data_IF_553678965211
#
_entry.id   IF_553678965211
#
_cell.length_a   1.000
_cell.length_b   1.000
_cell.length_c   1.000
_cell.angle_alpha   90.00
_cell.angle_beta   90.00
_cell.angle_gamma   90.00
#
_symmetry.space_group_name_H-M   'P 1'
#
loop_
_entity.id
_entity.type
_entity.pdbx_description
1 polymer ?
#
# COMPACT_ATOMS: atom_id res chain seq x y z
N UNK A 1 -7.32 6.19 -7.86
CA UNK A 1 -6.54 5.36 -8.14
C UNK A 1 -5.57 4.81 -8.85
N UNK A 2 -5.37 5.82 -9.71
CA UNK A 2 -4.23 5.84 -11.15
C UNK A 2 -3.29 6.91 -10.36
N UNK A 3 -3.58 8.16 -10.24
CA UNK A 3 -3.00 9.12 -9.38
C UNK A 3 -1.76 8.97 -8.41
N UNK A 4 -2.60 8.13 -7.52
CA UNK A 4 -2.00 7.47 -6.67
C UNK A 4 -1.06 6.30 -6.28
N UNK A 5 -1.15 5.36 -7.36
CA UNK A 5 -0.05 4.26 -7.86
C UNK A 5 0.83 5.32 -8.66
N UNK A 6 0.81 6.46 -9.79
CA UNK A 6 1.47 6.79 -10.43
C UNK A 6 2.45 7.67 -9.57
N UNK A 7 2.02 8.03 -7.91
CA UNK A 7 2.77 8.94 -6.70
C UNK A 7 3.55 7.93 -6.58
N UNK A 8 3.24 6.57 -6.40
CA UNK A 8 3.88 5.55 -5.73
C UNK A 8 4.98 4.93 -6.60
N UNK A 9 4.49 5.16 -7.32
CA UNK A 9 5.75 4.58 -8.27
C UNK A 9 7.01 5.43 -9.08
N UNK A 10 6.32 6.69 -8.57
CA UNK A 10 7.61 7.79 -9.02
C UNK A 10 8.44 8.20 -7.41
N UNK A 11 7.95 7.86 -6.31
CA UNK A 11 8.58 7.89 -4.89
C UNK A 11 9.61 6.87 -5.23
N UNK A 12 8.90 5.47 -5.24
CA UNK A 12 9.65 4.24 -5.50
C UNK A 12 11.03 4.78 -6.26
N UNK A 13 11.14 5.50 -7.25
CA UNK A 13 11.78 5.44 -8.33
C UNK A 13 13.37 6.64 -7.79
N UNK A 14 12.16 7.55 -7.15
CA UNK A 14 13.34 8.67 -6.55
C UNK A 14 14.18 7.99 -5.54
N UNK A 15 13.35 6.78 -4.61
CA UNK A 15 14.69 6.10 -3.66
C UNK A 15 15.21 5.50 -3.68
N UNK A 16 15.06 4.54 -4.89
CA UNK A 16 15.61 3.78 -5.50
C UNK A 16 16.32 3.74 -6.72
N UNK A 17 16.14 4.85 -7.57
CA UNK A 17 17.13 4.71 -8.75
C UNK A 17 16.23 3.56 -9.31
N UNK A 18 14.95 3.13 -9.39
CA UNK A 18 14.33 2.21 -10.48
C UNK A 18 13.14 2.16 -10.42
N UNK A 19 12.13 1.24 -11.08
CA UNK A 19 11.14 1.07 -10.88
C UNK A 19 11.07 -0.32 -10.26
N UNK A 20 10.25 -1.14 -10.08
CA UNK A 20 9.90 -2.18 -9.60
C UNK A 20 9.38 -3.03 -10.76
N UNK A 21 9.98 -4.33 -11.00
CA UNK A 21 10.13 -5.20 -11.84
C UNK A 21 8.79 -6.04 -11.86
N UNK A 22 8.42 -6.44 -10.59
CA UNK A 22 7.37 -7.22 -10.80
C UNK A 22 6.32 -6.72 -9.43
N UNK A 23 5.19 -6.41 -9.35
CA UNK A 23 3.95 -6.03 -8.51
C UNK A 23 3.29 -7.66 -8.10
N UNK A 24 2.71 -7.31 -6.87
CA UNK A 24 1.91 -8.76 -6.38
C UNK A 24 0.24 -7.86 -6.33
N UNK A 25 -0.53 -8.04 -6.30
CA UNK A 25 -2.05 -7.83 -6.11
C UNK A 25 -2.51 -8.79 -5.16
N UNK A 26 -3.48 -8.42 -4.45
CA UNK A 26 -4.37 -9.15 -3.52
C UNK A 26 -5.63 -9.74 -4.60
N UNK A 27 -6.69 -9.89 -4.59
CA UNK A 27 -7.65 -10.42 -5.84
C UNK A 27 -8.96 -9.24 -6.04
N UNK A 28 -8.44 -8.22 -5.08
CA UNK A 28 -9.41 -7.09 -4.91
C UNK A 28 -9.74 -6.52 -6.21
N UNK A 29 -10.44 -6.43 -7.23
CA UNK A 29 -10.62 -5.74 -8.49
C UNK A 29 -10.26 -4.36 -8.46
N UNK A 30 -9.96 -3.38 -6.88
CA UNK A 30 -9.75 -2.16 -7.61
C UNK A 30 -8.49 -2.10 -8.13
N UNK A 31 -7.08 -2.99 -8.07
CA UNK A 31 -6.26 -2.24 -8.52
C UNK A 31 -5.78 -3.39 -9.99
N UNK A 32 -7.29 -4.21 -10.84
CA UNK A 32 -6.99 -4.18 -12.12
C UNK A 32 -7.95 -3.58 -12.82
N UNK A 33 -7.92 -2.19 -12.08
CA UNK A 33 -8.82 -1.41 -13.30
C UNK A 33 -8.04 -1.04 -14.55
N UNK A 34 -8.54 -0.48 -15.54
CA UNK A 34 -7.87 0.00 -16.71
C UNK A 34 -6.47 0.96 -16.83
N UNK A 35 -6.99 1.63 -16.01
CA UNK A 35 -5.49 2.70 -15.57
C UNK A 35 -4.36 2.24 -15.00
N UNK A 36 -4.73 1.56 -14.10
CA UNK A 36 -3.59 1.15 -13.03
C UNK A 36 -2.95 -0.05 -14.20
N UNK A 37 -4.02 -0.91 -15.11
CA UNK A 37 -3.35 -2.15 -16.00
C UNK A 37 -2.10 -0.96 -16.73
N UNK A 38 -2.37 -0.11 -17.39
CA UNK A 38 -1.86 0.32 -18.36
C UNK A 38 -0.46 1.52 -18.20
N UNK A 39 -0.89 1.83 -16.50
CA UNK A 39 0.33 2.72 -16.44
C UNK A 39 1.26 1.63 -15.61
N UNK A 40 1.46 0.68 -15.46
CA UNK A 40 2.46 -0.73 -14.97
C UNK A 40 3.00 -1.53 -16.47
N UNK A 41 1.93 -1.34 -17.34
CA UNK A 41 2.63 -2.07 -18.45
C UNK A 41 3.41 -0.48 -19.57
N UNK A 42 3.23 0.56 -19.41
CA UNK A 42 4.02 2.08 -19.53
C UNK A 42 5.43 1.85 -19.12
N UNK A 43 5.51 1.30 -17.85
CA UNK A 43 6.59 1.21 -17.34
C UNK A 43 7.25 -0.22 -17.15
N UNK A 44 7.16 -1.08 -18.07
CA UNK A 44 7.25 -2.56 -17.92
C UNK A 44 7.24 -3.21 -16.88
N UNK A 45 6.22 -3.06 -15.83
CA UNK A 45 5.83 -3.66 -14.55
C UNK A 45 5.39 -4.95 -14.62
N UNK A 46 5.69 -6.12 -14.61
CA UNK A 46 4.79 -7.48 -14.58
C UNK A 46 3.54 -7.68 -13.14
N UNK A 47 2.43 -7.37 -13.49
CA UNK A 47 1.66 -7.18 -12.13
C UNK A 47 1.18 -9.19 -12.04
N UNK A 48 0.94 -9.48 -11.14
CA UNK A 48 0.11 -10.50 -11.34
C UNK A 48 -0.59 -10.87 -9.79
N UNK A 49 -1.76 -11.49 -9.46
CA UNK A 49 -2.33 -12.59 -8.06
C UNK A 49 -1.66 -13.75 -8.48
N UNK A 50 -1.70 -14.06 -7.01
CA UNK A 50 -1.21 -15.65 -6.93
C UNK A 50 -2.69 -16.03 -6.19
N UNK A 51 -3.04 -17.16 -6.81
CA UNK A 51 -4.43 -18.01 -5.98
C UNK A 51 -4.00 -19.03 -4.60
N UNK A 52 -2.89 -19.11 -4.15
CA UNK A 52 -2.37 -19.86 -3.22
C UNK A 52 -2.96 -19.59 -1.71
N UNK A 53 -3.86 -19.91 -0.70
CA UNK A 53 -3.99 -19.61 0.35
C UNK A 53 -3.36 -19.54 1.63
N UNK A 54 -1.99 -19.92 1.46
CA UNK A 54 -0.67 -20.08 2.37
C UNK A 54 0.51 -19.07 2.45
N UNK A 55 0.56 -18.44 1.23
CA UNK A 55 1.55 -17.67 1.11
C UNK A 55 1.56 -16.21 0.25
N UNK A 56 0.29 -16.13 -0.03
CA UNK A 56 -0.10 -15.04 -1.17
C UNK A 56 0.64 -13.30 -0.37
N UNK A 57 -0.23 -13.07 0.99
CA UNK A 57 0.16 -11.50 1.09
C UNK A 57 0.44 -11.59 3.17
N UNK A 58 1.25 -12.94 3.41
CA UNK A 58 0.95 -12.92 4.79
C UNK A 58 2.30 -12.10 5.44
N UNK A 59 3.13 -11.21 4.75
CA UNK A 59 4.03 -9.85 4.71
C UNK A 59 3.03 -8.60 4.66
N UNK A 60 2.16 -8.41 4.01
CA UNK A 60 1.54 -7.07 3.84
C UNK A 60 0.14 -7.21 4.79
N UNK A 61 0.16 -8.96 5.30
CA UNK A 61 -1.50 -8.61 6.11
C UNK A 61 -0.61 -8.53 7.71
N UNK A 62 0.49 -9.23 7.66
CA UNK A 62 1.17 -8.69 9.00
C UNK A 62 1.77 -7.91 9.23
N UNK A 63 2.34 -6.48 7.97
CA UNK A 63 2.28 -5.42 8.34
C UNK A 63 1.38 -5.02 8.77
N UNK A 64 -0.03 -5.02 7.73
CA UNK A 64 -1.13 -4.06 8.08
C UNK A 64 -1.78 -4.34 9.77
N UNK A 65 -1.70 -5.89 10.08
CA UNK A 65 -1.94 -6.06 11.48
C UNK A 65 -1.19 -5.08 12.78
N UNK A 66 0.28 -5.31 12.29
CA UNK A 66 0.91 -4.47 13.13
C UNK A 66 1.12 -2.85 13.10
N UNK A 67 0.77 -2.26 11.88
CA UNK A 67 0.33 -1.03 12.17
C UNK A 67 -0.98 -0.64 12.62
N UNK A 68 -2.38 -1.78 12.00
CA UNK A 68 -3.01 -1.43 13.15
C UNK A 68 -3.17 -1.61 14.47
N UNK A 69 -2.70 -2.40 14.98
CA UNK A 69 -2.18 -2.27 16.81
C UNK A 69 -1.43 -0.96 17.30
N UNK A 70 -0.44 -0.40 16.17
CA UNK A 70 0.09 0.59 17.19
C UNK A 70 -0.99 1.67 16.80
N UNK A 71 -1.73 2.21 15.92
CA UNK A 71 -2.90 3.11 15.96
C UNK A 71 -3.84 2.75 16.84
N UNK A 72 -4.33 1.71 16.89
CA UNK A 72 -5.37 1.12 18.08
C UNK A 72 -4.68 1.89 19.58
N UNK A 73 -3.53 1.52 19.70
CA UNK A 73 -2.90 2.03 20.40
C UNK A 73 -2.91 3.51 21.03
N UNK A 74 -2.37 4.23 20.14
CA UNK A 74 -2.48 5.50 19.69
C UNK A 74 -4.17 6.14 20.31
N UNK A 75 -4.68 5.94 19.32
CA UNK A 75 -5.98 6.09 19.48
C UNK A 75 -7.02 6.06 21.26
N UNK A 76 -6.90 4.61 21.68
CA UNK A 76 -7.08 4.20 23.06
C UNK A 76 -6.48 5.22 23.74
N UNK A 77 -5.45 5.44 23.95
CA UNK A 77 -4.43 6.65 24.75
C UNK A 77 -5.39 7.89 24.73
N UNK A 78 -5.26 8.42 23.18
CA UNK A 78 -5.28 10.09 22.94
C UNK A 78 -6.80 9.57 22.72
N UNK A 79 -7.98 9.11 22.52
CA UNK A 79 -9.20 9.36 22.37
C UNK A 79 -9.35 10.07 21.25
N UNK A 80 -10.84 9.16 20.69
CA UNK A 80 -11.02 9.53 19.01
C UNK A 80 -11.88 11.02 19.01
N UNK A 81 -11.58 12.11 18.95
CA UNK A 81 -12.24 13.44 18.69
C UNK A 81 -11.61 13.94 17.54
N UNK A 82 -12.56 14.54 16.78
CA UNK A 82 -12.26 15.12 15.06
C UNK A 82 -11.00 15.56 15.27
N UNK A 83 -10.55 16.77 16.16
CA UNK A 83 -9.17 17.61 16.20
C UNK A 83 -8.03 16.51 16.51
N UNK A 84 -8.63 15.19 16.49
CA UNK A 84 -7.01 14.10 16.81
C UNK A 84 -6.98 13.05 16.01
N UNK A 85 -7.84 13.28 14.30
CA UNK A 85 -7.99 12.26 13.32
C UNK A 85 -6.35 12.74 13.03
N UNK A 86 -5.35 12.89 13.15
CA UNK A 86 -4.18 13.40 12.37
C UNK A 86 -3.23 12.20 12.43
N UNK A 87 -4.07 11.15 12.33
CA UNK A 87 -3.13 10.06 12.49
C UNK A 87 -2.03 9.80 11.22
N UNK A 88 -2.34 11.05 10.23
CA UNK A 88 -1.21 10.55 9.05
C UNK A 88 0.23 11.45 9.45
N UNK A 89 0.24 12.18 10.15
CA UNK A 89 1.08 13.07 11.12
C UNK A 89 2.10 11.95 11.57
N UNK A 90 0.93 11.39 12.45
CA UNK A 90 2.09 10.20 13.39
C UNK A 90 2.67 8.87 12.37
N UNK A 91 2.35 8.56 11.40
CA UNK A 91 2.37 7.34 10.77
C UNK A 91 3.83 7.22 10.36
N UNK A 92 4.72 8.45 9.99
CA UNK A 92 6.16 8.13 10.06
C UNK A 92 7.02 7.66 11.31
N UNK A 93 5.92 7.64 12.75
CA UNK A 93 6.68 7.55 14.27
C UNK A 93 6.20 6.12 14.60
N UNK A 94 5.42 5.57 13.84
CA UNK A 94 4.87 3.86 13.97
C UNK A 94 6.17 3.13 13.71
#
# INVERSE_FOLDING_TARGET
MVPAAEQVLKQFHERFGRYPKVVQFDEGTEFYNKGVITLLNDHDIHHFSTRTDSKKAAIVERFNRTLQIRMWKYFTERGFTEKKKKWIDVLPNF
#
